data_IF_826620418362
#
_entry.id   IF_826620418362
#
_cell.length_a   1.000
_cell.length_b   1.000
_cell.length_c   1.000
_cell.angle_alpha   90.00
_cell.angle_beta   90.00
_cell.angle_gamma   90.00
#
_symmetry.space_group_name_H-M   'P 1'
#
loop_
_entity.id
_entity.type
_entity.pdbx_description
1 polymer ?
#
# COMPACT_ATOMS: atom_id res chain seq x y z
N UNK A 1 14.17 5.52 11.42
CA UNK A 1 12.90 5.24 11.23
C UNK A 1 12.79 3.98 11.53
N UNK A 2 13.21 2.75 11.58
CA UNK A 2 13.35 1.55 12.04
C UNK A 2 12.97 1.27 13.07
N UNK A 3 13.35 2.06 14.34
CA UNK A 3 13.34 2.20 15.79
C UNK A 3 11.43 1.99 16.19
N UNK A 4 10.93 2.98 15.67
CA UNK A 4 9.83 3.77 15.78
C UNK A 4 8.51 2.83 14.84
N UNK A 5 8.77 2.39 14.08
CA UNK A 5 7.54 0.97 13.12
C UNK A 5 8.30 -0.15 14.02
N UNK A 6 8.84 -0.55 14.77
CA UNK A 6 9.05 -2.00 15.60
C UNK A 6 8.15 -1.60 16.62
N UNK A 7 8.54 0.06 17.39
CA UNK A 7 7.67 0.28 18.31
C UNK A 7 5.81 0.39 18.22
N UNK A 8 6.24 1.05 17.24
CA UNK A 8 4.43 0.99 16.69
C UNK A 8 3.63 -0.56 16.36
N UNK A 9 4.38 -1.25 16.09
CA UNK A 9 4.06 -2.71 15.73
C UNK A 9 4.17 -3.49 17.10
N UNK A 10 4.91 -3.02 18.02
CA UNK A 10 4.54 -3.94 19.47
C UNK A 10 3.34 -3.14 20.00
N UNK A 11 3.67 -2.18 19.90
CA UNK A 11 1.93 -1.30 20.26
C UNK A 11 1.06 -1.71 19.95
N UNK A 12 0.61 -2.31 18.83
CA UNK A 12 -0.74 -2.49 18.24
C UNK A 12 -1.57 -3.46 18.61
N UNK A 13 -2.36 -3.42 18.83
CA UNK A 13 -3.43 -4.97 18.91
C UNK A 13 -3.23 -5.61 17.42
N UNK A 14 -3.33 -7.39 18.16
CA UNK A 14 -3.76 -7.80 16.58
C UNK A 14 -4.68 -7.56 15.65
N UNK A 15 -4.72 -7.36 14.42
CA UNK A 15 -6.06 -6.30 13.83
C UNK A 15 -5.83 -5.20 13.54
N UNK A 16 -5.20 -4.18 15.00
CA UNK A 16 -4.80 -3.35 14.64
C UNK A 16 -4.37 -2.97 13.03
N UNK A 17 -4.28 -1.36 13.06
CA UNK A 17 -3.37 -0.86 11.67
C UNK A 17 -2.83 0.42 11.95
N UNK A 18 -1.56 0.99 11.38
CA UNK A 18 -0.25 2.12 11.36
C UNK A 18 -1.30 2.47 10.20
N UNK A 19 -2.03 3.72 10.52
CA UNK A 19 -2.41 4.67 9.24
C UNK A 19 -1.65 5.64 9.80
N UNK A 20 -1.01 6.43 8.63
CA UNK A 20 0.11 7.94 8.60
C UNK A 20 0.11 8.43 7.03
N UNK A 21 0.53 9.45 7.16
CA UNK A 21 1.08 10.60 5.76
C UNK A 21 2.52 10.87 5.99
N UNK A 22 3.28 10.61 5.24
CA UNK A 22 4.66 11.06 5.17
C UNK A 22 4.94 11.30 3.86
N UNK A 23 6.54 12.50 4.00
CA UNK A 23 7.03 12.29 2.64
C UNK A 23 8.13 11.60 2.01
N UNK A 24 7.90 11.00 0.66
CA UNK A 24 8.89 10.08 -0.02
C UNK A 24 9.38 10.64 -1.42
N UNK A 25 10.79 9.84 -1.25
CA UNK A 25 11.34 10.25 -2.31
C UNK A 25 11.18 8.89 -3.65
N UNK A 26 11.22 9.37 -5.24
CA UNK A 26 11.47 8.10 -5.77
C UNK A 26 12.79 7.76 -6.06
N UNK A 27 14.26 8.06 -4.89
CA UNK A 27 14.97 7.70 -5.32
C UNK A 27 15.86 8.10 -3.93
N UNK A 28 16.82 7.53 -3.72
CA UNK A 28 17.49 8.06 -2.12
C UNK A 28 18.15 9.04 -2.76
N UNK A 29 18.37 10.06 -1.47
CA UNK A 29 19.41 11.31 -1.61
C UNK A 29 20.69 11.33 -1.80
N UNK A 30 21.71 11.71 -1.98
CA UNK A 30 22.66 12.15 -1.74
C UNK A 30 23.04 12.52 -0.34
N UNK A 31 23.92 12.20 0.68
CA UNK A 31 23.99 12.77 2.30
C UNK A 31 24.32 13.68 2.44
N UNK A 32 24.90 14.96 1.55
CA UNK A 32 24.91 16.33 1.35
C UNK A 32 22.88 16.86 1.87
N UNK A 33 22.39 16.27 0.76
CA UNK A 33 21.26 17.03 0.82
C UNK A 33 20.05 16.55 1.77
N UNK A 34 20.74 15.18 2.76
CA UNK A 34 19.83 14.57 3.42
C UNK A 34 20.02 15.44 5.21
N UNK A 35 21.12 16.42 5.14
CA UNK A 35 21.78 17.36 6.32
C UNK A 35 21.43 18.77 5.70
N UNK A 36 21.40 19.26 4.22
CA UNK A 36 20.77 20.14 4.01
C UNK A 36 19.66 20.88 5.08
N UNK A 37 20.23 22.40 5.67
CA UNK A 37 18.86 23.13 6.07
C UNK A 37 17.79 22.95 6.00
N UNK A 38 17.50 23.93 4.34
CA UNK A 38 16.63 24.34 3.80
C UNK A 38 15.38 22.75 3.49
N UNK A 39 16.16 21.55 2.70
CA UNK A 39 16.01 20.56 2.64
C UNK A 39 15.32 20.07 3.76
N UNK A 40 15.54 20.31 4.59
CA UNK A 40 15.48 19.66 5.92
C UNK A 40 14.03 20.59 6.64
N UNK A 41 14.00 22.12 6.40
CA UNK A 41 12.87 22.98 6.67
C UNK A 41 11.48 22.80 5.62
N UNK A 42 11.79 21.78 4.54
CA UNK A 42 10.81 21.48 3.28
C UNK A 42 10.63 20.34 3.82
N UNK A 43 10.90 19.50 4.92
CA UNK A 43 10.57 18.34 5.21
C UNK A 43 10.68 16.89 4.23
N UNK A 44 11.82 17.72 3.05
CA UNK A 44 12.29 16.79 2.02
C UNK A 44 13.34 15.89 2.41
N UNK A 45 14.41 16.45 3.23
CA UNK A 45 16.14 15.85 3.36
C UNK A 45 15.85 14.58 4.36
N UNK A 46 15.04 14.49 5.41
CA UNK A 46 14.09 13.71 5.93
C UNK A 46 13.64 12.30 5.40
N UNK A 47 13.29 12.36 3.70
CA UNK A 47 12.39 11.79 3.11
C UNK A 47 12.99 10.63 2.63
N UNK A 48 12.24 9.24 2.77
CA UNK A 48 13.00 8.02 2.43
C UNK A 48 12.60 7.85 0.99
N UNK A 49 13.47 6.81 0.42
CA UNK A 49 13.19 6.57 -0.68
C UNK A 49 12.25 5.16 -0.58
N UNK A 50 11.34 5.67 -1.17
CA UNK A 50 9.69 4.72 -1.08
C UNK A 50 10.42 3.07 -0.87
N UNK A 51 10.99 2.90 -1.48
CA UNK A 51 11.10 0.94 -1.67
C UNK A 51 12.09 0.58 0.10
N UNK A 52 13.12 1.69 0.20
CA UNK A 52 13.98 1.84 1.79
C UNK A 52 12.89 1.70 2.44
N UNK A 53 11.41 2.63 2.65
CA UNK A 53 10.60 2.65 3.66
C UNK A 53 9.66 1.11 3.50
N UNK A 54 9.40 0.75 2.64
CA UNK A 54 8.80 -0.37 1.90
C UNK A 54 9.38 -1.88 3.00
N UNK A 55 11.17 -1.83 2.88
CA UNK A 55 11.65 -2.65 3.49
C UNK A 55 11.87 -3.17 4.99
N UNK A 56 12.26 -1.62 5.50
CA UNK A 56 12.01 -1.35 6.91
C UNK A 56 10.79 -1.11 7.56
N UNK A 57 9.38 -1.12 6.65
CA UNK A 57 8.27 -1.67 7.47
C UNK A 57 8.01 -3.39 7.21
N UNK A 58 8.74 -3.81 6.43
CA UNK A 58 8.41 -5.49 5.96
C UNK A 58 9.36 -5.98 7.22
N UNK A 59 10.69 -5.56 7.60
CA UNK A 59 11.11 -5.85 8.76
C UNK A 59 10.72 -5.77 10.20
N UNK A 60 10.08 -4.48 10.24
CA UNK A 60 9.60 -4.62 11.24
C UNK A 60 8.61 -5.18 12.01
N UNK A 61 7.73 -6.02 11.23
CA UNK A 61 6.49 -6.71 11.02
C UNK A 61 5.53 -6.80 10.05
N UNK A 62 5.33 -5.24 9.30
CA UNK A 62 4.22 -5.37 8.55
C UNK A 62 4.36 -5.86 7.34
N UNK A 63 4.06 -6.70 7.39
CA UNK A 63 4.25 -7.64 5.48
C UNK A 63 3.59 -7.40 4.38
N UNK A 64 2.32 -6.81 4.65
CA UNK A 64 1.45 -6.15 3.03
C UNK A 64 1.59 -4.57 3.70
N UNK A 65 2.24 -3.75 3.23
CA UNK A 65 2.41 -1.63 3.44
C UNK A 65 1.39 -1.44 2.72
N UNK A 66 0.09 -1.00 2.74
CA UNK A 66 -0.81 -0.23 1.31
C UNK A 66 -0.40 0.69 1.26
N UNK A 67 -0.47 1.56 -0.07
CA UNK A 67 -0.71 2.64 -0.09
C UNK A 67 -1.99 3.15 -0.10
N UNK A 68 -2.69 4.49 0.50
CA UNK A 68 -4.36 4.68 -0.10
C UNK A 68 -4.14 5.72 -0.60
N UNK A 69 -2.91 6.92 -0.85
CA UNK A 69 -3.18 7.82 -1.47
C UNK A 69 -2.03 8.37 -1.60
N UNK A 70 -1.60 9.48 -2.87
CA UNK A 70 -0.31 9.94 -2.80
C UNK A 70 -0.46 11.32 -3.65
N UNK A 71 0.27 12.20 -3.46
CA UNK A 71 -0.03 13.29 -4.01
C UNK A 71 1.45 13.68 -4.23
N UNK A 72 2.03 14.51 -5.73
CA UNK A 72 3.52 15.03 -5.81
C UNK A 72 3.72 16.03 -5.45
N UNK A 73 4.73 16.17 -4.57
CA UNK A 73 5.05 17.58 -4.59
C UNK A 73 6.02 18.32 -4.87
N UNK A 74 5.51 19.45 -5.44
CA UNK A 74 5.84 20.88 -6.12
C UNK A 74 6.91 21.41 -5.55
N UNK A 75 8.32 21.35 -6.11
CA UNK A 75 9.47 22.52 -5.40
C UNK A 75 9.80 23.89 -5.85
N UNK A 76 8.75 24.57 -5.05
CA UNK A 76 8.75 25.82 -5.74
C UNK A 76 10.24 27.00 -5.33
N UNK A 77 10.91 26.33 -4.17
CA UNK A 77 12.52 26.98 -4.42
C UNK A 77 13.59 26.58 -5.74
N UNK A 78 13.60 27.63 -6.23
CA UNK A 78 14.04 26.72 -7.68
C UNK A 78 15.89 26.68 -7.27
N UNK A 79 16.46 27.34 -6.28
CA UNK A 79 17.77 26.68 -5.87
C UNK A 79 17.80 25.39 -4.88
N UNK A 80 16.80 24.97 -4.58
CA UNK A 80 16.57 23.87 -3.97
C UNK A 80 16.74 22.82 -4.77
N UNK A 81 15.29 23.03 -6.20
CA UNK A 81 14.92 22.11 -7.21
C UNK A 81 16.40 21.61 -7.86
N UNK A 82 17.35 22.73 -8.14
CA UNK A 82 18.63 22.51 -8.89
C UNK A 82 19.49 21.81 -8.23
N UNK A 83 19.41 21.87 -6.82
CA UNK A 83 20.51 20.72 -5.85
C UNK A 83 19.96 19.35 -6.11
N UNK A 84 18.05 19.00 -5.72
CA UNK A 84 17.87 17.83 -5.79
C UNK A 84 17.65 17.57 -6.94
N UNK A 85 18.12 18.29 -7.87
CA UNK A 85 18.34 17.46 -9.29
C UNK A 85 16.92 16.56 -10.06
N UNK A 86 17.20 15.70 -10.30
CA UNK A 86 15.61 14.42 -10.73
C UNK A 86 15.30 13.58 -9.71
N UNK A 87 15.24 14.16 -8.15
CA UNK A 87 14.63 13.75 -7.14
C UNK A 87 13.29 14.35 -7.50
N UNK A 88 12.27 13.59 -6.98
CA UNK A 88 10.58 13.65 -7.06
C UNK A 88 10.32 13.03 -5.69
N UNK A 89 9.14 14.00 -4.96
CA UNK A 89 8.33 13.99 -3.59
C UNK A 89 7.17 13.80 -3.77
N UNK A 90 6.76 12.86 -3.17
CA UNK A 90 5.21 12.68 -3.06
C UNK A 90 4.83 12.71 -1.62
N UNK A 91 3.85 13.11 -1.26
CA UNK A 91 2.84 13.07 0.07
C UNK A 91 2.10 11.76 -0.01
N UNK A 92 2.49 10.82 0.78
CA UNK A 92 1.89 9.37 0.48
C UNK A 92 1.32 9.27 2.12
N UNK A 93 0.05 8.70 1.89
CA UNK A 93 -0.75 8.17 3.26
C UNK A 93 -1.12 6.50 3.25
N UNK A 94 -0.20 5.63 3.86
CA UNK A 94 0.12 4.13 4.15
C UNK A 94 -1.17 3.93 5.07
N UNK A 95 -1.46 2.42 4.90
CA UNK A 95 -1.68 1.69 6.09
C UNK A 95 -1.29 0.40 6.36
N UNK A 96 -0.93 -0.13 7.51
CA UNK A 96 0.25 -1.06 7.86
C UNK A 96 -0.53 -1.69 8.42
N UNK A 97 -1.57 -2.98 8.08
CA UNK A 97 -1.97 -3.69 9.51
C UNK A 97 -1.06 -4.46 10.21
N UNK A 98 -1.22 -4.96 11.22
CA UNK A 98 -0.54 -6.34 12.48
C UNK A 98 -1.32 -7.48 12.42
N UNK A 99 -1.48 -8.10 11.03
CA UNK A 99 -1.70 -9.48 11.07
C UNK A 99 -0.36 -10.36 10.81
N UNK A 100 -0.51 -11.22 11.79
CA UNK A 100 0.59 -12.69 11.63
C UNK A 100 0.36 -13.44 10.29
N UNK A 101 1.42 -13.95 9.55
CA UNK A 101 1.27 -14.47 8.54
C UNK A 101 0.79 -13.90 7.01
N UNK A 102 0.27 -12.84 7.13
CA UNK A 102 0.34 -12.23 5.93
C UNK A 102 1.39 -12.74 4.97
N UNK A 103 1.09 -13.10 3.02
CA UNK A 103 1.88 -13.63 2.51
C UNK A 103 2.55 -12.10 1.41
N UNK A 104 4.07 -12.44 1.45
CA UNK A 104 4.68 -11.76 0.44
C UNK A 104 3.87 -11.07 -0.49
N UNK A 105 3.26 -11.59 -1.46
CA UNK A 105 2.60 -11.43 -2.48
C UNK A 105 0.78 -11.51 -2.57
N UNK A 106 0.41 -10.89 -3.46
CA UNK A 106 -1.10 -11.07 -3.65
C UNK A 106 -1.53 -12.18 -3.63
N UNK A 107 -1.45 -13.26 -3.01
CA UNK A 107 -2.04 -15.05 -3.47
C UNK A 107 -3.33 -15.40 -3.57
N UNK A 108 -4.26 -15.54 -4.89
CA UNK A 108 -5.20 -16.31 -5.11
C UNK A 108 -5.89 -17.03 -3.93
N UNK A 109 -7.18 -17.31 -3.61
CA UNK A 109 -7.63 -18.70 -3.42
C UNK A 109 -8.97 -18.48 -3.40
N UNK A 110 -9.39 -17.85 -4.63
CA UNK A 110 -10.74 -17.53 -4.92
C UNK A 110 -11.80 -16.87 -3.96
N UNK A 111 -10.69 -16.07 -3.35
CA UNK A 111 -11.93 -15.12 -2.32
C UNK A 111 -12.94 -14.07 -2.52
N UNK A 112 -13.77 -13.62 -2.13
CA UNK A 112 -14.34 -12.49 -2.55
C UNK A 112 -15.00 -11.47 -1.20
N UNK A 113 -15.65 -10.87 -1.02
CA UNK A 113 -16.13 -10.11 -0.33
C UNK A 113 -17.16 -9.15 -0.79
N UNK A 114 -17.95 -8.64 0.31
CA UNK A 114 -19.48 -7.82 -0.01
C UNK A 114 -19.77 -6.80 0.62
N UNK A 115 -19.24 -5.92 0.37
CA UNK A 115 -19.15 -4.43 1.75
C UNK A 115 -20.76 -3.91 2.05
N UNK A 116 -21.26 -4.38 2.89
CA UNK A 116 -22.43 -3.96 3.60
C UNK A 116 -22.84 -2.24 4.04
N UNK A 117 -21.71 -1.83 3.91
CA UNK A 117 -22.09 -0.15 4.02
C UNK A 117 -22.29 0.00 6.00
N UNK A 118 -22.21 1.33 5.79
CA UNK A 118 -22.60 1.68 7.62
C UNK A 118 -21.15 1.96 8.63
N UNK A 119 -20.13 2.05 7.76
CA UNK A 119 -19.01 2.37 8.23
C UNK A 119 -18.67 3.77 8.20
N UNK A 120 -18.39 4.34 9.29
CA UNK A 120 -18.28 6.21 9.06
C UNK A 120 -17.51 6.81 8.30
N UNK A 121 -17.53 7.67 7.61
CA UNK A 121 -17.21 8.51 6.11
C UNK A 121 -17.30 7.43 5.18
N UNK A 122 -17.86 6.33 5.30
CA UNK A 122 -17.85 5.86 3.64
C UNK A 122 -19.13 4.71 3.94
N UNK A 123 -20.21 5.20 3.62
CA UNK A 123 -21.31 4.70 4.11
C UNK A 123 -21.98 3.78 2.21
N UNK A 124 -20.70 4.07 1.39
CA UNK A 124 -21.27 4.16 -0.11
C UNK A 124 -20.33 2.59 -0.84
N UNK A 125 -19.46 2.91 -0.12
CA UNK A 125 -17.88 2.55 -1.07
C UNK A 125 -16.94 2.69 0.12
N UNK A 126 -16.01 1.51 0.58
CA UNK A 126 -14.66 1.46 0.80
C UNK A 126 -13.62 1.63 -0.10
N UNK A 127 -12.89 2.66 0.17
CA UNK A 127 -11.73 2.94 -0.11
C UNK A 127 -10.63 2.19 0.42
N UNK A 128 -10.48 1.21 0.90
CA UNK A 128 -9.14 0.22 1.07
C UNK A 128 -8.09 0.82 1.33
N UNK A 129 -7.41 0.82 -0.08
CA UNK A 129 -5.74 1.62 -0.74
C UNK A 129 -6.35 1.99 -1.75
N UNK A 130 -5.45 2.21 -3.03
CA UNK A 130 -4.95 2.73 -4.08
C UNK A 130 -5.73 1.79 -5.33
N UNK A 131 -5.78 0.27 -4.53
CA UNK A 131 -6.29 -0.63 -5.88
C UNK A 131 -7.36 -0.71 -5.07
N UNK A 132 -8.38 -0.47 -4.35
CA UNK A 132 -9.48 -1.44 -3.43
C UNK A 132 -10.26 -0.34 -2.78
N UNK A 133 -11.23 0.09 -4.30
CA UNK A 133 -12.64 0.82 -4.25
C UNK A 133 -13.90 -0.58 -4.14
N UNK A 134 -14.69 -0.84 -2.73
CA UNK A 134 -15.09 -1.38 -2.75
C UNK A 134 -16.77 -1.22 -2.07
N UNK A 135 -17.76 -1.02 -3.81
CA UNK A 135 -18.85 -0.56 -3.50
C UNK A 135 -20.01 -1.60 -2.55
N UNK A 136 -20.71 -0.92 -1.67
CA UNK A 136 -21.66 -1.65 -1.09
C UNK A 136 -22.55 -2.11 -1.67
N UNK A 137 -22.94 -4.04 -1.28
CA UNK A 137 -23.49 -4.69 -1.85
C UNK A 137 -22.96 -5.05 -3.35
N UNK A 138 -21.67 -5.04 -3.73
CA UNK A 138 -21.30 -5.64 -4.74
C UNK A 138 -20.31 -6.35 -4.50
N UNK A 139 -20.39 -8.14 -5.06
CA UNK A 139 -19.72 -8.81 -4.60
C UNK A 139 -17.60 -8.12 -5.44
N UNK A 140 -16.91 -8.30 -4.39
CA UNK A 140 -15.49 -7.84 -4.72
C UNK A 140 -14.90 -8.93 -4.47
N UNK A 141 -14.01 -9.24 -5.49
CA UNK A 141 -13.18 -10.63 -5.25
C UNK A 141 -11.80 -9.75 -4.88
N UNK A 142 -11.07 -11.05 -4.00
CA UNK A 142 -9.93 -10.34 -3.39
C UNK A 142 -8.94 -11.25 -2.93
N UNK A 143 -7.57 -10.80 -3.28
CA UNK A 143 -6.32 -11.68 -2.80
C UNK A 143 -6.64 -11.95 -1.19
N UNK A 144 -5.85 -13.36 -0.70
CA UNK A 144 -5.82 -13.31 0.64
C UNK A 144 -5.80 -12.66 1.75
N UNK A 145 -4.50 -11.74 1.38
CA UNK A 145 -3.64 -10.41 1.79
C UNK A 145 -5.23 -9.39 2.47
N UNK A 146 -6.05 -9.47 1.44
CA UNK A 146 -7.12 -8.25 1.37
C UNK A 146 -8.14 -8.94 2.37
N UNK A 147 -8.46 -10.15 1.65
CA UNK A 147 -9.86 -10.98 2.85
C UNK A 147 -9.18 -10.85 4.04
N UNK A 148 -7.97 -11.33 5.29
CA UNK A 148 -7.44 -11.24 6.12
C UNK A 148 -7.54 -9.79 6.41
N UNK A 149 -7.00 -8.70 5.78
CA UNK A 149 -6.85 -7.54 6.29
C UNK A 149 -8.28 -7.15 6.90
N UNK A 150 -9.54 -7.48 6.26
CA UNK A 150 -11.03 -6.91 6.14
C UNK A 150 -11.48 -8.15 7.44
N UNK A 151 -11.23 -9.14 7.30
CA UNK A 151 -11.65 -10.23 8.09
C UNK A 151 -11.20 -10.47 9.61
N UNK A 152 -10.11 -9.77 9.53
CA UNK A 152 -9.11 -9.66 11.01
C UNK A 152 -8.47 -8.59 11.83
N UNK A 153 -9.76 -7.35 11.07
CA UNK A 153 -9.50 -6.41 11.90
C UNK A 153 -10.79 -5.45 11.94
N UNK A 154 -11.15 -4.28 12.61
CA UNK A 154 -12.67 -3.69 12.50
C UNK A 154 -13.31 -3.39 11.39
N UNK A 155 -12.66 -4.18 10.58
CA UNK A 155 -13.63 -3.69 9.55
C UNK A 155 -14.41 -5.19 9.31
N UNK A 156 -14.47 -6.24 9.59
CA UNK A 156 -15.06 -7.44 9.87
C UNK A 156 -16.69 -7.36 10.20
N UNK A 157 -16.99 -6.49 10.98
CA UNK A 157 -18.77 -6.63 10.90
C UNK A 157 -19.33 -5.97 9.54
N UNK A 158 -18.53 -5.09 8.91
CA UNK A 158 -19.13 -4.28 7.89
C UNK A 158 -18.67 -5.18 6.24
N UNK A 159 -18.14 -6.33 6.30
CA UNK A 159 -18.42 -6.98 5.48
C UNK A 159 -19.22 -8.55 5.45
N UNK A 160 -19.84 -9.05 4.24
CA UNK A 160 -19.71 -10.58 4.50
C UNK A 160 -18.52 -11.10 3.37
N UNK A 161 -18.20 -12.15 3.78
CA UNK A 161 -17.14 -13.21 2.90
C UNK A 161 -17.13 -14.39 2.23
N UNK A 162 -16.47 -14.86 1.05
CA UNK A 162 -17.19 -15.61 0.42
C UNK A 162 -16.03 -16.05 0.17
N UNK A 163 -15.88 -17.82 0.17
CA UNK A 163 -14.73 -18.44 0.06
C UNK A 163 -14.17 -18.51 1.61
N UNK A 164 -13.16 -19.78 1.05
CA UNK A 164 -12.07 -20.05 2.23
C UNK A 164 -10.49 -19.96 1.66
N UNK A 165 -9.65 -20.30 2.32
CA UNK A 165 -7.97 -21.05 1.78
C UNK A 165 -7.60 -22.43 1.48
N UNK A 166 -8.81 -22.83 1.30
CA UNK A 166 -8.45 -24.50 1.44
C UNK A 166 -7.99 -24.77 -0.16
N UNK A 167 -8.26 -23.71 -1.14
CA UNK A 167 -7.66 -24.28 -2.75
C UNK A 167 -7.22 -22.84 -3.22
N UNK A 168 -5.50 -23.23 -3.35
CA UNK A 168 -5.15 -21.80 -3.80
C UNK A 168 -4.82 -22.45 -5.43
N UNK A 169 -4.94 -21.04 -6.30
CA UNK A 169 -5.40 -20.44 -7.56
C UNK A 169 -3.57 -20.10 -8.24
N UNK A 170 -3.09 -19.88 -7.12
CA UNK A 170 -1.56 -18.95 -7.57
C UNK A 170 -1.30 -17.75 -7.51
N UNK A 171 -1.32 -16.44 -8.09
CA UNK A 171 -1.04 -14.99 -7.83
C UNK A 171 -2.44 -14.35 -8.18
N UNK A 172 -2.89 -13.77 -7.52
CA UNK A 172 -4.11 -13.01 -7.72
C UNK A 172 -4.12 -12.06 -8.98
N UNK A 173 -4.76 -12.02 -9.75
CA UNK A 173 -4.96 -11.16 -11.15
C UNK A 173 -4.92 -9.69 -11.22
N UNK A 174 -3.72 -8.91 -11.37
CA UNK A 174 -3.83 -7.83 -11.60
C UNK A 174 -2.88 -7.12 -10.07
N UNK A 175 -2.20 -7.99 -9.47
CA UNK A 175 -1.36 -7.38 -8.41
C UNK A 175 -0.03 -7.37 -8.85
N UNK A 176 0.14 -7.46 -10.21
CA UNK A 176 1.41 -6.38 -10.83
C UNK A 176 2.61 -7.42 -10.87
N UNK A 177 2.24 -8.94 -10.11
CA UNK A 177 3.50 -10.02 -10.12
C UNK A 177 3.10 -10.75 -11.08
N UNK A 178 4.17 -10.82 -12.32
CA UNK A 178 4.22 -12.02 -12.89
C UNK A 178 4.36 -13.15 -12.86
N UNK A 179 3.98 -14.56 -13.68
CA UNK A 179 3.92 -15.91 -13.48
C UNK A 179 5.71 -15.75 -14.21
N UNK A 180 6.33 -16.28 -13.59
CA UNK A 180 8.22 -16.50 -14.41
C UNK A 180 7.79 -18.20 -15.49
N UNK A 181 6.60 -18.58 -15.03
CA UNK A 181 6.66 -19.67 -16.11
C UNK A 181 5.89 -19.31 -17.50
N UNK A 182 6.38 -19.46 -18.69
CA UNK A 182 5.13 -19.87 -19.74
C UNK A 182 4.56 -18.23 -19.82
N UNK A 183 5.38 -17.36 -20.55
CA UNK A 183 5.26 -16.23 -20.96
C UNK A 183 5.81 -16.71 -22.58
N UNK A 184 4.54 -17.13 -23.31
CA UNK A 184 4.02 -17.29 -24.36
C UNK A 184 2.86 -16.34 -24.46
N UNK A 185 3.37 -15.30 -25.29
CA UNK A 185 3.17 -13.98 -25.46
C UNK A 185 0.84 -13.90 -25.77
N UNK A 186 0.98 -13.32 -25.19
CA UNK A 186 -0.78 -12.92 -24.97
C UNK A 186 -0.74 -11.62 -24.88
N UNK A 187 -1.18 -11.00 -26.48
CA UNK A 187 -0.79 -9.83 -26.79
C UNK A 187 -1.72 -8.91 -25.99
N UNK A 188 -0.65 -7.63 -25.92
CA UNK A 188 -1.63 -6.40 -25.65
C UNK A 188 -2.63 -6.09 -26.95
N UNK A 189 -3.85 -6.60 -26.38
CA UNK A 189 -5.06 -6.03 -27.46
C UNK A 189 -5.57 -5.02 -26.93
N UNK A 190 -4.81 -3.94 -27.15
CA UNK A 190 -5.71 -2.83 -27.05
C UNK A 190 -6.16 -2.15 -28.40
N UNK A 191 -6.97 -3.44 -28.57
CA UNK A 191 -7.83 -2.34 -29.86
C UNK A 191 -8.47 -1.42 -29.63
N UNK A 192 -8.19 -0.32 -29.90
CA UNK A 192 -9.26 0.84 -29.81
C UNK A 192 -9.36 0.53 -31.43
N UNK A 193 -10.90 0.27 -31.72
CA UNK A 193 -11.37 0.93 -32.84
C UNK A 193 -12.92 1.46 -32.58
N UNK A 194 -12.44 2.77 -33.21
CA UNK A 194 -13.47 3.63 -33.46
C UNK A 194 -12.96 4.73 -34.12
#
# INVERSE_FOLDING_TARGET
KARVFRSVHALLKPGGEFYFSDVYADRRLPEALRHDPVAQGECLGGALYWNDFLNIAKAAGFADPRLVSDEPIEINNRALRERLGQARFHSATYRLFKIDGLEPACEDYGQAVIYKGGLAHSGDALVLDSHHLIEKGRIFPVCGNTYRMLKESRFAPYFDFIGDSATHYGIFPGCGTASPFGQGSAEASSGACC
#
